data_IF_386747858332
#
_entry.id   IF_386747858332
#
_cell.length_a   1.000
_cell.length_b   1.000
_cell.length_c   1.000
_cell.angle_alpha   90.00
_cell.angle_beta   90.00
_cell.angle_gamma   90.00
#
_symmetry.space_group_name_H-M   'P 1'
#
loop_
_entity.id
_entity.type
_entity.pdbx_description
1 polymer ?
#
# COMPACT_ATOMS: atom_id res chain seq x y z
N UNK A 1 30.30 28.44 -17.88
CA UNK A 1 28.87 28.64 -17.92
C UNK A 1 28.34 27.97 -17.02
N UNK A 2 28.46 28.74 -15.98
CA UNK A 2 27.07 28.52 -14.94
C UNK A 2 25.70 28.18 -14.91
N UNK A 3 25.40 27.58 -15.26
CA UNK A 3 23.78 27.41 -15.37
C UNK A 3 23.41 27.05 -13.67
N UNK A 4 22.67 28.40 -13.19
CA UNK A 4 21.87 28.06 -12.19
C UNK A 4 20.15 28.04 -12.16
N UNK A 5 20.23 27.02 -11.62
CA UNK A 5 18.52 26.98 -11.24
C UNK A 5 17.33 27.95 -11.17
N UNK A 6 16.40 27.99 -11.73
CA UNK A 6 15.26 29.02 -11.60
C UNK A 6 14.01 27.73 -11.44
N UNK A 7 13.63 27.19 -10.35
CA UNK A 7 11.94 26.82 -9.91
C UNK A 7 10.75 27.36 -10.32
N UNK A 8 10.16 27.32 -11.46
CA UNK A 8 9.30 28.30 -11.61
C UNK A 8 7.72 27.38 -10.77
N UNK A 9 7.51 28.29 -9.50
CA UNK A 9 6.51 27.62 -8.95
C UNK A 9 5.08 28.51 -9.56
N UNK A 10 4.05 27.29 -9.96
CA UNK A 10 2.87 27.86 -10.41
C UNK A 10 2.50 28.25 -9.16
N UNK A 11 1.49 29.77 -9.39
CA UNK A 11 0.74 30.39 -8.24
C UNK A 11 -0.42 30.05 -8.81
N UNK A 12 -1.64 30.08 -7.77
CA UNK A 12 -3.26 30.87 -8.43
C UNK A 12 -3.75 31.70 -8.27
N UNK A 13 -4.76 32.11 -9.07
CA UNK A 13 -5.53 33.55 -8.91
C UNK A 13 -6.50 33.61 -7.38
N UNK A 14 -6.35 34.93 -7.38
CA UNK A 14 -7.35 35.25 -6.48
C UNK A 14 -8.57 35.95 -6.41
N UNK A 15 -9.96 36.15 -5.51
CA UNK A 15 -10.88 37.25 -5.45
C UNK A 15 -12.22 35.85 -5.59
N UNK A 16 -12.88 36.43 -4.80
CA UNK A 16 -13.11 37.32 -3.73
C UNK A 16 -13.88 36.70 -2.41
N UNK A 17 -13.86 37.58 -1.20
CA UNK A 17 -14.67 38.39 -0.60
C UNK A 17 -16.01 37.92 0.25
N UNK A 18 -16.35 37.52 1.02
CA UNK A 18 -16.42 38.42 2.46
C UNK A 18 -16.92 37.25 3.68
N UNK A 19 -16.73 37.48 4.74
CA UNK A 19 -17.34 38.53 5.79
C UNK A 19 -16.56 38.57 7.21
N UNK A 20 -16.69 39.62 7.56
CA UNK A 20 -15.86 40.05 9.01
C UNK A 20 -16.55 39.61 10.17
N UNK A 21 -15.67 39.56 11.48
CA UNK A 21 -15.98 39.72 12.75
C UNK A 21 -15.24 39.11 13.59
N UNK A 22 -13.56 39.22 13.95
CA UNK A 22 -13.68 39.76 15.19
C UNK A 22 -14.10 38.87 17.12
N UNK A 23 -13.13 38.04 17.06
CA UNK A 23 -13.29 38.08 18.55
C UNK A 23 -11.99 37.24 19.22
N UNK A 24 -11.31 38.21 20.06
CA UNK A 24 -10.36 37.66 20.49
C UNK A 24 -10.58 36.79 21.67
N UNK A 25 -10.53 35.55 21.63
CA UNK A 25 -10.74 34.54 23.06
C UNK A 25 -8.94 33.81 23.28
N UNK A 26 -8.35 34.61 24.58
CA UNK A 26 -7.27 33.39 24.68
C UNK A 26 -7.69 32.51 25.74
N UNK A 27 -7.68 31.40 25.09
CA UNK A 27 -8.40 29.75 25.92
C UNK A 27 -7.63 28.85 25.69
N UNK A 28 -6.78 28.40 25.92
CA UNK A 28 -5.84 27.14 25.75
C UNK A 28 -6.53 26.27 26.34
N UNK A 29 -7.15 25.39 25.27
CA UNK A 29 -7.60 24.34 25.46
C UNK A 29 -7.25 22.98 24.22
N UNK A 30 -6.47 22.26 24.76
CA UNK A 30 -5.90 21.19 24.28
C UNK A 30 -6.94 19.99 23.87
N UNK A 31 -7.59 20.15 22.94
CA UNK A 31 -8.42 19.07 21.94
C UNK A 31 -7.47 18.43 21.65
N UNK A 32 -7.57 17.01 22.25
CA UNK A 32 -7.11 15.56 21.51
C UNK A 32 -7.24 15.38 20.19
N UNK A 33 -6.67 15.57 19.12
CA UNK A 33 -6.96 15.39 18.14
C UNK A 33 -6.86 14.00 17.99
N UNK A 34 -8.28 13.21 18.40
CA UNK A 34 -8.46 12.18 18.54
C UNK A 34 -8.42 11.44 16.54
N UNK A 35 -6.80 11.14 16.67
CA UNK A 35 -6.49 10.87 15.24
C UNK A 35 -7.26 9.16 15.21
N UNK A 36 -8.36 9.38 14.73
CA UNK A 36 -9.14 8.16 13.95
C UNK A 36 -8.91 7.80 13.21
N UNK A 37 -8.11 7.63 12.20
CA UNK A 37 -7.72 6.82 11.02
C UNK A 37 -8.63 5.58 10.95
N UNK A 38 -9.58 5.94 9.51
CA UNK A 38 -10.71 4.77 9.63
C UNK A 38 -9.78 3.85 9.30
N UNK A 39 -10.42 2.25 10.03
CA UNK A 39 -9.99 1.03 9.87
C UNK A 39 -9.66 0.72 8.18
N UNK A 40 -8.35 0.40 8.58
CA UNK A 40 -7.83 -0.37 7.10
C UNK A 40 -9.09 -1.53 6.64
N UNK A 41 -9.13 -1.10 5.19
CA UNK A 41 -9.95 -1.90 4.53
C UNK A 41 -9.83 -3.75 4.84
N UNK A 42 -11.20 -4.10 4.55
CA UNK A 42 -11.11 -5.80 5.05
C UNK A 42 -9.86 -6.48 3.82
N UNK A 43 -9.30 -7.74 4.00
CA UNK A 43 -8.62 -8.16 2.91
C UNK A 43 -9.60 -8.40 1.65
N UNK A 44 -8.85 -8.45 0.26
CA UNK A 44 -9.79 -8.69 -0.76
C UNK A 44 -10.11 -10.62 -0.35
N UNK A 45 -11.44 -11.17 -1.08
CA UNK A 45 -12.03 -12.02 -0.95
C UNK A 45 -11.38 -12.73 -2.11
N UNK A 46 -10.87 -14.26 -1.74
CA UNK A 46 -10.65 -15.08 -2.63
C UNK A 46 -11.50 -15.10 -3.92
N UNK A 47 -10.96 -15.19 -5.64
CA UNK A 47 -11.37 -15.33 -6.72
C UNK A 47 -12.30 -16.91 -6.95
N UNK A 48 -13.42 -16.51 -7.40
CA UNK A 48 -14.15 -18.21 -7.64
C UNK A 48 -13.60 -19.09 -8.28
N UNK A 49 -13.69 -20.15 -7.95
CA UNK A 49 -13.08 -21.31 -8.83
C UNK A 49 -13.77 -21.45 -9.95
N UNK A 50 -12.06 -22.38 -10.73
CA UNK A 50 -12.76 -22.44 -12.11
C UNK A 50 -11.69 -20.97 -12.81
N UNK A 51 -12.08 -19.62 -12.81
CA UNK A 51 -11.49 -18.74 -13.25
C UNK A 51 -10.09 -18.21 -13.38
N UNK A 52 -9.25 -19.36 -12.91
CA UNK A 52 -7.67 -19.36 -13.25
C UNK A 52 -7.57 -20.97 -14.44
N UNK A 53 -6.91 -20.37 -15.73
CA UNK A 53 -6.83 -21.67 -16.49
C UNK A 53 -6.09 -23.09 -15.90
N UNK A 54 -5.96 -22.76 -14.86
CA UNK A 54 -4.83 -24.15 -14.36
C UNK A 54 -3.55 -24.68 -15.00
N UNK A 55 -3.63 -23.98 -15.71
CA UNK A 55 -2.02 -23.78 -17.04
C UNK A 55 -1.13 -22.93 -17.17
N UNK A 56 -1.01 -21.89 -16.08
CA UNK A 56 -0.07 -20.97 -15.78
C UNK A 56 -0.47 -19.57 -16.91
N UNK A 57 -1.71 -19.18 -17.06
CA UNK A 57 -1.98 -18.10 -17.72
C UNK A 57 -1.07 -16.85 -17.87
N UNK A 58 -0.91 -15.83 -18.07
CA UNK A 58 -0.58 -14.57 -17.34
C UNK A 58 -1.59 -13.62 -16.86
N UNK A 59 -2.67 -13.75 -17.48
CA UNK A 59 -3.56 -12.83 -16.27
C UNK A 59 -4.20 -14.28 -15.21
N UNK A 60 -3.98 -15.24 -14.58
CA UNK A 60 -4.44 -16.37 -13.49
C UNK A 60 -4.84 -15.15 -12.31
N UNK A 61 -5.79 -15.48 -12.12
CA UNK A 61 -6.54 -14.40 -11.24
C UNK A 61 -6.53 -14.81 -9.76
N UNK A 62 -5.61 -16.03 -9.41
CA UNK A 62 -4.75 -16.05 -8.24
C UNK A 62 -3.62 -15.03 -8.11
N UNK A 63 -2.96 -14.94 -8.85
CA UNK A 63 -2.12 -14.24 -9.41
C UNK A 63 -2.02 -12.65 -8.85
N UNK A 64 -3.27 -12.13 -9.14
CA UNK A 64 -3.79 -11.18 -9.25
C UNK A 64 -4.38 -10.55 -7.82
N UNK A 65 -5.03 -12.14 -7.13
CA UNK A 65 -5.48 -11.95 -5.58
C UNK A 65 -4.25 -12.01 -5.09
N UNK A 66 -2.76 -12.76 -4.79
CA UNK A 66 -2.15 -12.72 -4.50
C UNK A 66 -1.34 -11.43 -4.64
N UNK A 67 -1.37 -10.60 -5.12
CA UNK A 67 -1.05 -9.54 -5.56
C UNK A 67 -1.75 -8.55 -4.66
N UNK A 68 -2.74 -8.40 -4.49
CA UNK A 68 -4.01 -7.50 -3.95
C UNK A 68 -3.74 -7.92 -2.32
N UNK A 69 -3.77 -9.16 -1.74
CA UNK A 69 -3.25 -9.72 -0.58
C UNK A 69 -1.52 -9.33 0.12
N UNK A 70 -1.16 -8.91 -0.50
CA UNK A 70 0.62 -8.50 -0.99
C UNK A 70 0.18 -6.87 -0.60
N UNK A 71 -0.25 -6.15 -1.38
CA UNK A 71 -1.10 -4.82 -0.92
C UNK A 71 -1.67 -4.72 0.20
N UNK A 72 -2.26 -5.35 0.40
CA UNK A 72 -3.25 -4.87 1.84
C UNK A 72 -2.38 -5.22 2.76
N UNK A 73 -1.55 -6.27 2.96
CA UNK A 73 -0.57 -6.85 4.02
C UNK A 73 0.26 -5.15 4.55
N UNK A 74 0.80 -5.29 2.81
CA UNK A 74 2.00 -4.07 3.26
C UNK A 74 1.52 -2.66 3.61
N UNK A 75 0.30 -2.46 3.18
CA UNK A 75 -0.73 -1.15 4.16
C UNK A 75 -0.91 -1.20 5.45
N UNK A 76 -1.16 -2.21 6.19
CA UNK A 76 -1.71 -2.73 7.13
C UNK A 76 -0.20 -2.68 8.10
N UNK A 77 0.83 -2.91 7.17
CA UNK A 77 2.46 -2.95 8.00
C UNK A 77 2.77 -1.42 8.36
N UNK A 78 2.27 -0.59 7.16
CA UNK A 78 2.41 1.01 7.37
C UNK A 78 1.25 1.87 8.13
N UNK A 79 -0.14 1.12 8.13
CA UNK A 79 -1.10 1.90 9.26
C UNK A 79 -0.43 1.38 10.69
N UNK A 80 0.23 0.44 11.02
CA UNK A 80 0.29 -0.22 12.54
C UNK A 80 1.72 0.51 12.65
N UNK A 81 2.42 1.01 11.80
CA UNK A 81 4.05 1.94 11.87
C UNK A 81 3.67 3.03 12.54
N UNK A 82 3.09 3.59 13.32
CA UNK A 82 3.39 4.92 13.78
C UNK A 82 4.48 5.65 13.49
N UNK A 83 5.08 6.43 11.92
CA UNK A 83 5.88 7.16 11.90
C UNK A 83 7.25 7.65 12.40
N UNK A 84 8.07 6.65 13.15
CA UNK A 84 9.05 6.47 13.95
C UNK A 84 9.61 5.62 12.75
N UNK A 85 10.50 6.63 12.19
CA UNK A 85 11.61 6.75 11.36
C UNK A 85 12.06 5.84 10.38
N UNK A 86 10.50 5.48 9.64
CA UNK A 86 11.10 4.98 7.99
C UNK A 86 11.59 6.13 7.37
N UNK A 87 12.82 6.25 7.11
CA UNK A 87 13.40 7.50 6.17
C UNK A 87 13.14 6.46 4.70
N UNK A 88 13.05 7.80 3.90
CA UNK A 88 12.47 7.38 2.48
C UNK A 88 13.28 6.30 1.68
N UNK A 89 13.49 5.25 2.20
CA UNK A 89 13.56 4.22 1.36
C UNK A 89 12.55 3.11 0.65
N UNK A 90 12.31 3.57 -0.72
CA UNK A 90 11.28 2.41 -1.74
C UNK A 90 11.76 1.38 -1.44
N UNK A 91 12.62 0.46 -0.33
CA UNK A 91 12.86 -0.79 -0.49
C UNK A 91 12.60 -1.46 0.54
N UNK A 92 11.69 -2.64 0.67
CA UNK A 92 11.04 -3.16 1.44
C UNK A 92 12.45 -3.52 2.06
N UNK A 93 12.56 -4.12 3.35
CA UNK A 93 13.66 -4.74 4.00
C UNK A 93 13.21 -5.80 3.67
N UNK A 94 14.51 -7.02 3.62
CA UNK A 94 14.36 -8.74 3.17
C UNK A 94 13.32 -9.06 4.15
N UNK A 95 13.28 -9.07 5.06
CA UNK A 95 12.93 -9.73 6.18
C UNK A 95 10.98 -9.31 6.01
N UNK A 96 10.96 -8.04 5.81
CA UNK A 96 9.20 -7.57 5.39
C UNK A 96 9.26 -8.38 4.42
N UNK A 97 9.52 -8.20 3.28
CA UNK A 97 9.57 -9.31 1.89
C UNK A 97 9.18 -10.64 2.02
N UNK A 98 10.00 -11.26 2.77
CA UNK A 98 9.92 -12.33 3.19
C UNK A 98 8.24 -12.77 4.08
N UNK A 99 8.03 -12.23 4.84
CA UNK A 99 7.18 -12.47 5.82
C UNK A 99 5.56 -12.04 5.09
N UNK A 100 5.72 -11.33 3.83
CA UNK A 100 4.53 -10.61 3.33
C UNK A 100 4.37 -12.00 2.29
N UNK A 101 5.52 -12.31 2.07
CA UNK A 101 5.42 -13.55 1.22
C UNK A 101 4.43 -15.17 1.84
N UNK A 102 5.25 -15.21 2.43
CA UNK A 102 4.96 -16.08 3.73
C UNK A 102 2.99 -15.92 3.91
N UNK A 103 3.31 -14.82 4.55
CA UNK A 103 1.66 -14.40 4.62
C UNK A 103 0.71 -14.42 3.57
N UNK A 104 0.97 -14.38 1.82
CA UNK A 104 0.21 -14.92 1.16
C UNK A 104 0.19 -15.47 0.51
N UNK A 105 1.18 -16.79 0.29
CA UNK A 105 0.83 -17.90 0.06
C UNK A 105 0.21 -18.93 1.03
N UNK A 106 0.16 -18.38 2.22
CA UNK A 106 -0.36 -19.42 3.41
C UNK A 106 -1.93 -19.06 3.26
N UNK A 107 -2.87 -17.86 2.99
CA UNK A 107 -3.88 -17.43 2.31
C UNK A 107 -3.93 -18.39 1.17
N UNK A 108 -3.28 -18.62 -0.06
CA UNK A 108 -3.15 -18.91 -0.93
C UNK A 108 -3.09 -20.50 -1.79
N UNK A 109 -2.48 -21.19 -0.03
CA UNK A 109 -2.30 -22.64 -0.07
C UNK A 109 -3.54 -23.09 0.63
N UNK A 110 -4.64 -22.16 0.91
CA UNK A 110 -6.31 -22.84 1.62
C UNK A 110 -7.20 -22.82 0.89
N UNK A 111 -6.90 -22.37 -0.40
CA UNK A 111 -7.86 -21.81 -1.07
C UNK A 111 -7.55 -22.80 -2.84
N UNK A 112 -6.23 -22.46 -3.11
CA UNK A 112 -5.52 -23.58 -3.87
C UNK A 112 -4.78 -24.72 -3.87
N UNK A 113 -5.56 -26.23 -3.79
CA UNK A 113 -4.92 -27.20 -3.46
C UNK A 113 -3.43 -27.61 -4.52
N UNK A 114 -3.65 -27.36 -6.13
CA UNK A 114 -3.24 -27.65 -6.87
C UNK A 114 -1.95 -27.19 -6.60
N UNK A 115 -0.84 -27.83 -6.57
CA UNK A 115 0.77 -27.75 -6.54
C UNK A 115 1.44 -26.93 -7.67
N UNK A 116 1.16 -26.75 -8.44
CA UNK A 116 1.38 -26.48 -10.10
C UNK A 116 1.02 -25.21 -10.16
N UNK A 117 -0.21 -24.42 -9.75
CA UNK A 117 -0.71 -23.35 -9.61
C UNK A 117 -0.24 -22.51 -8.26
N UNK A 118 -0.20 -23.36 -7.33
CA UNK A 118 0.71 -22.77 -6.06
C UNK A 118 2.47 -22.31 -6.24
N UNK A 119 3.06 -23.43 -7.28
CA UNK A 119 4.16 -23.18 -7.44
C UNK A 119 4.45 -21.78 -8.73
N UNK A 120 3.60 -21.29 -9.46
CA UNK A 120 3.43 -20.52 -10.32
C UNK A 120 2.94 -19.44 -9.74
N UNK A 121 1.96 -18.87 -8.92
CA UNK A 121 2.42 -18.43 -7.88
C UNK A 121 3.25 -17.48 -6.89
N UNK A 122 3.56 -18.48 -6.36
CA UNK A 122 4.94 -18.16 -6.03
C UNK A 122 5.88 -17.71 -6.55
N UNK A 123 6.26 -18.23 -7.63
CA UNK A 123 7.28 -17.20 -8.35
C UNK A 123 6.73 -16.15 -9.16
N UNK A 124 5.58 -15.36 -9.22
CA UNK A 124 4.99 -14.36 -9.86
C UNK A 124 5.15 -13.27 -8.80
N UNK A 125 4.77 -13.67 -7.46
CA UNK A 125 4.73 -12.94 -6.42
C UNK A 125 6.43 -12.80 -5.82
N UNK A 126 7.23 -13.81 -6.08
CA UNK A 126 8.75 -13.60 -5.71
C UNK A 126 9.17 -12.23 -6.72
N UNK A 127 8.96 -12.61 -8.20
CA UNK A 127 9.18 -11.19 -9.37
C UNK A 127 8.83 -9.94 -8.67
N UNK A 128 7.21 -9.87 -8.26
CA UNK A 128 7.00 -8.84 -7.53
C UNK A 128 7.71 -8.01 -6.32
N UNK A 129 8.07 -8.84 -5.64
CA UNK A 129 8.38 -8.35 -5.04
C UNK A 129 10.21 -8.16 -4.91
N UNK A 130 10.58 -8.74 -5.59
CA UNK A 130 12.10 -8.65 -5.89
C UNK A 130 11.88 -7.02 -6.95
N UNK A 131 11.35 -6.89 -7.82
CA UNK A 131 11.05 -5.69 -8.23
C UNK A 131 11.00 -4.13 -7.68
N UNK A 132 10.25 -4.63 -5.97
CA UNK A 132 10.46 -3.77 -5.18
C UNK A 132 11.07 -3.77 -4.26
N UNK A 133 12.39 -4.71 -4.17
CA UNK A 133 13.50 -4.85 -3.29
C UNK A 133 14.79 -4.03 -4.10
N UNK A 134 14.98 -4.04 -5.18
CA UNK A 134 16.02 -3.72 -6.33
C UNK A 134 15.77 -2.16 -6.49
#
# INVERSE_FOLDING_TARGET
LVIRHAAQRCAPPAAAAAFSTDATVPGVGDQPQSNKQPPAPPPPPPPPVGLCCESGCVDCVWVQYAAALLGHQAAAVTAGTSASSVSSSSRLPPDLAAQLKAGVMARVAKEVTDPAIRSFIEMEISTILKRRLD
#
